data_IF_701052729535
#
_entry.id   IF_701052729535
#
_cell.length_a   1.000
_cell.length_b   1.000
_cell.length_c   1.000
_cell.angle_alpha   90.00
_cell.angle_beta   90.00
_cell.angle_gamma   90.00
#
_symmetry.space_group_name_H-M   'P 1'
#
loop_
_entity.id
_entity.type
_entity.pdbx_description
1 polymer ?
#
# COMPACT_ATOMS: atom_id res chain seq x y z
N UNK A 1 2.64 51.42 13.30
CA UNK A 1 3.54 50.10 13.33
C UNK A 1 2.85 49.15 14.13
N UNK A 2 2.36 49.10 15.42
CA UNK A 2 1.90 48.03 16.20
C UNK A 2 0.82 47.20 15.37
N UNK A 3 -0.07 47.74 14.90
CA UNK A 3 -1.13 46.86 13.70
C UNK A 3 -0.49 46.38 12.95
N UNK A 4 0.70 47.03 12.26
CA UNK A 4 1.34 45.58 11.26
C UNK A 4 2.28 44.67 11.77
N UNK A 5 2.39 44.61 13.13
CA UNK A 5 2.74 43.75 13.79
C UNK A 5 2.36 42.76 13.74
N UNK A 6 1.33 42.87 14.85
CA UNK A 6 0.33 42.32 15.09
C UNK A 6 -0.26 41.58 13.95
N UNK A 7 -0.66 41.84 12.59
CA UNK A 7 -1.06 41.11 11.06
C UNK A 7 0.52 40.35 10.79
N UNK A 8 1.50 40.72 10.91
CA UNK A 8 2.82 39.60 10.72
C UNK A 8 2.91 38.41 11.60
N UNK A 9 2.38 38.39 13.04
CA UNK A 9 2.37 37.56 14.03
C UNK A 9 1.44 36.58 13.43
N UNK A 10 0.18 37.02 13.04
CA UNK A 10 -1.23 36.14 12.92
C UNK A 10 -0.39 35.51 11.53
N UNK A 11 -0.60 36.39 10.34
CA UNK A 11 0.29 35.54 9.56
C UNK A 11 1.19 34.12 9.80
N UNK A 12 2.25 34.58 10.32
CA UNK A 12 3.04 33.84 10.78
C UNK A 12 2.43 32.61 11.50
N UNK A 13 1.68 32.73 12.11
CA UNK A 13 0.77 31.48 12.71
C UNK A 13 -0.08 30.69 11.89
N UNK A 14 -0.76 31.48 10.68
CA UNK A 14 -1.10 30.49 9.66
C UNK A 14 -0.10 29.79 8.87
N UNK A 15 0.70 30.46 8.79
CA UNK A 15 1.40 29.69 7.81
C UNK A 15 2.01 28.55 8.81
N UNK A 16 2.72 28.44 9.37
CA UNK A 16 2.74 27.64 10.71
C UNK A 16 1.87 26.16 10.97
N UNK A 17 0.44 26.95 10.85
CA UNK A 17 -0.94 26.15 10.63
C UNK A 17 -1.07 25.11 9.34
N UNK A 18 -0.46 25.93 8.29
CA UNK A 18 -0.46 25.41 6.80
C UNK A 18 0.16 23.97 6.70
N UNK A 19 1.60 24.50 6.98
CA UNK A 19 2.97 23.43 7.40
C UNK A 19 2.36 22.02 8.25
N UNK A 20 1.50 22.28 9.29
CA UNK A 20 0.98 21.26 10.15
C UNK A 20 -0.13 20.15 9.47
N UNK A 21 -1.06 20.69 9.01
CA UNK A 21 -1.84 20.32 7.73
C UNK A 21 -1.52 20.10 6.83
N UNK A 22 -0.27 20.34 5.92
CA UNK A 22 0.55 18.75 5.06
C UNK A 22 0.65 18.10 5.12
N UNK A 23 2.01 18.52 6.60
CA UNK A 23 2.11 16.95 7.10
C UNK A 23 1.37 15.89 7.77
N UNK A 24 0.08 16.39 7.89
CA UNK A 24 -0.83 15.48 8.23
C UNK A 24 -1.58 14.99 7.58
N UNK A 25 -1.73 15.41 6.49
CA UNK A 25 -2.63 15.26 4.97
C UNK A 25 -1.71 14.03 4.82
N UNK A 26 -0.06 14.65 4.72
CA UNK A 26 0.72 13.43 4.13
C UNK A 26 0.77 12.01 5.27
N UNK A 27 0.76 12.12 6.40
CA UNK A 27 0.72 10.89 7.01
C UNK A 27 -0.45 9.99 7.15
N UNK A 28 -1.80 10.63 6.87
CA UNK A 28 -3.09 9.95 6.31
C UNK A 28 -2.85 9.62 5.19
N UNK A 29 -2.28 10.09 4.41
CA UNK A 29 -2.01 9.12 3.18
C UNK A 29 -1.33 7.85 2.63
N UNK A 30 -0.05 8.11 3.43
CA UNK A 30 0.99 7.00 3.88
C UNK A 30 0.16 6.00 4.85
N UNK A 31 -0.61 6.25 5.43
CA UNK A 31 -1.37 5.46 6.33
C UNK A 31 -2.05 4.53 5.65
N UNK A 32 -2.80 5.14 4.75
CA UNK A 32 -4.55 5.01 3.89
C UNK A 32 -3.52 3.83 3.23
N UNK A 33 -2.32 4.27 2.30
CA UNK A 33 -1.85 3.37 1.39
C UNK A 33 -1.32 2.33 2.06
N UNK A 34 -0.84 1.48 3.13
CA UNK A 34 -0.13 0.79 3.63
C UNK A 34 -1.45 -0.51 3.82
N UNK A 35 -2.74 0.58 4.70
CA UNK A 35 -3.84 -0.16 5.30
C UNK A 35 -4.30 -0.92 4.17
N UNK A 36 -4.35 -0.42 2.49
CA UNK A 36 -4.86 -0.91 1.46
C UNK A 36 -4.26 -1.99 1.10
N UNK A 37 -3.19 -1.71 1.08
CA UNK A 37 -1.94 -2.72 0.38
C UNK A 37 -1.85 -4.33 1.56
N UNK A 38 -1.50 -3.68 2.36
CA UNK A 38 -0.85 -4.74 3.90
C UNK A 38 -2.28 -5.24 4.64
N UNK A 39 -3.05 -4.22 4.73
CA UNK A 39 -4.51 -4.71 5.59
C UNK A 39 -5.66 -5.07 5.02
N UNK A 40 -5.40 -4.88 3.91
CA UNK A 40 -6.24 -5.61 2.40
C UNK A 40 -7.72 -4.62 2.77
N UNK A 41 -7.79 -3.04 3.08
CA UNK A 41 -8.86 -2.79 3.14
C UNK A 41 -8.95 -1.96 1.86
N UNK A 42 -10.54 -1.69 2.12
CA UNK A 42 -11.43 -1.21 0.56
C UNK A 42 -10.79 0.66 1.07
N UNK A 43 -11.18 1.66 -0.39
CA UNK A 43 -10.74 2.66 -0.42
C UNK A 43 -12.05 3.63 0.16
N UNK A 44 -13.54 2.57 0.28
CA UNK A 44 -14.77 2.88 0.56
C UNK A 44 -14.56 2.87 2.27
N UNK A 45 -13.97 1.82 2.52
CA UNK A 45 -13.96 1.56 4.11
C UNK A 45 -13.39 2.42 4.79
N UNK A 46 -11.99 3.29 4.26
CA UNK A 46 -10.69 3.99 4.45
C UNK A 46 -11.38 5.85 4.56
N UNK A 47 -12.33 5.54 3.81
CA UNK A 47 -12.58 7.45 2.88
C UNK A 47 -13.40 7.93 4.57
N UNK A 48 -14.31 6.99 5.13
CA UNK A 48 -15.80 7.52 5.67
C UNK A 48 -14.74 7.64 7.36
N UNK A 49 -13.48 7.28 7.45
CA UNK A 49 -13.00 7.14 8.77
C UNK A 49 -12.35 8.52 9.52
N UNK A 50 -12.30 8.66 10.68
CA UNK A 50 -11.27 9.78 11.38
C UNK A 50 -10.31 9.60 11.30
N UNK A 51 -9.09 10.68 11.30
CA UNK A 51 -7.86 10.42 11.23
C UNK A 51 -7.47 9.59 12.76
N UNK A 52 -7.74 9.50 13.65
CA UNK A 52 -7.81 8.62 15.17
C UNK A 52 -8.06 7.20 14.68
N UNK A 53 -8.46 6.84 14.19
CA UNK A 53 -9.44 5.37 13.30
C UNK A 53 -8.17 5.03 12.46
N UNK A 54 -7.87 5.59 11.55
CA UNK A 54 -6.95 5.02 10.62
C UNK A 54 -5.61 4.71 11.51
N UNK A 55 -5.12 5.87 12.21
CA UNK A 55 -4.23 5.94 12.96
C UNK A 55 -3.92 4.53 14.07
N UNK A 56 -5.29 4.26 14.42
CA UNK A 56 -5.26 2.86 15.39
C UNK A 56 -5.59 1.92 14.64
N UNK A 57 -6.08 1.76 13.43
CA UNK A 57 -5.90 0.53 12.18
C UNK A 57 -4.39 0.27 12.00
N UNK A 58 -3.74 1.30 11.86
CA UNK A 58 -1.66 0.94 10.96
C UNK A 58 -1.70 0.40 12.05
N UNK A 59 -1.43 1.14 13.78
CA UNK A 59 -0.84 0.48 14.63
C UNK A 59 -1.01 -0.90 15.14
N UNK A 60 -2.53 -1.51 14.69
CA UNK A 60 -2.80 -2.45 15.32
C UNK A 60 -2.15 -3.61 14.25
N UNK A 61 -2.02 -3.10 12.95
CA UNK A 61 -1.47 -3.99 11.88
C UNK A 61 -0.09 -4.17 11.26
N UNK A 62 0.55 -3.17 12.32
CA UNK A 62 1.53 -2.88 12.18
C UNK A 62 2.60 -3.71 13.40
N UNK A 63 1.93 -3.46 14.46
CA UNK A 63 1.79 -4.63 15.38
C UNK A 63 2.33 -6.23 15.21
N UNK A 64 1.04 -6.73 14.07
CA UNK A 64 0.48 -8.07 13.98
C UNK A 64 2.04 -8.52 13.39
N UNK A 65 2.55 -7.31 12.60
CA UNK A 65 3.52 -7.78 11.25
C UNK A 65 5.20 -7.33 12.51
N UNK A 66 4.95 -6.67 13.54
CA UNK A 66 6.47 -6.96 14.38
C UNK A 66 6.33 -7.89 14.96
N UNK A 67 5.36 -8.16 15.46
CA UNK A 67 5.08 -9.79 16.51
C UNK A 67 5.00 -10.99 15.41
N UNK A 68 5.34 -11.17 14.23
CA UNK A 68 5.64 -12.16 14.10
C UNK A 68 6.88 -12.68 13.68
N UNK A 69 6.93 -14.41 14.17
CA UNK A 69 8.01 -14.84 14.26
C UNK A 69 7.59 -15.95 12.90
N UNK A 70 8.48 -15.55 12.21
CA UNK A 70 9.36 -16.89 10.79
C UNK A 70 9.02 -18.13 11.47
N UNK A 71 7.97 -19.29 11.17
CA UNK A 71 8.26 -20.99 10.99
C UNK A 71 9.12 -21.38 10.92
N UNK A 72 10.00 -21.09 10.27
CA UNK A 72 11.32 -21.60 10.33
C UNK A 72 12.68 -20.59 10.72
N UNK A 73 11.77 -19.93 11.68
CA UNK A 73 13.25 -19.34 12.75
C UNK A 73 13.70 -20.61 13.59
N UNK A 74 14.32 -21.52 13.35
CA UNK A 74 15.16 -22.47 13.91
C UNK A 74 16.81 -22.26 14.11
N UNK A 75 17.02 -22.09 15.19
CA UNK A 75 18.69 -21.43 15.11
C UNK A 75 19.25 -22.07 14.92
N UNK A 76 19.66 -22.70 14.02
CA UNK A 76 20.36 -23.65 13.28
C UNK A 76 21.66 -23.23 13.86
N UNK A 77 22.25 -23.80 15.27
CA UNK A 77 23.32 -24.26 15.81
C UNK A 77 23.96 -25.51 14.93
N UNK A 78 24.90 -24.77 13.87
CA UNK A 78 25.77 -25.57 12.93
C UNK A 78 26.37 -27.03 13.22
N UNK A 79 25.95 -27.17 14.57
CA UNK A 79 27.05 -28.46 14.94
C UNK A 79 26.29 -29.75 14.86
N UNK A 80 25.33 -30.18 14.61
CA UNK A 80 25.23 -31.39 14.19
C UNK A 80 24.28 -31.90 13.17
N UNK A 81 25.31 -32.14 12.42
CA UNK A 81 24.94 -33.68 11.53
C UNK A 81 23.60 -33.35 10.17
N UNK A 82 24.50 -33.40 9.29
CA UNK A 82 24.14 -33.97 7.97
C UNK A 82 23.56 -35.71 8.33
N UNK A 83 22.16 -35.68 7.78
CA UNK A 83 21.57 -37.08 7.47
C UNK A 83 20.66 -37.20 6.73
N UNK A 84 20.84 -37.43 5.29
CA UNK A 84 19.69 -37.50 4.15
C UNK A 84 18.21 -38.11 4.48
N UNK A 85 17.32 -37.32 4.11
CA UNK A 85 16.34 -37.65 3.33
C UNK A 85 15.78 -36.80 2.30
N UNK A 86 16.83 -37.01 1.01
CA UNK A 86 16.22 -36.23 -0.37
C UNK A 86 14.56 -37.26 -0.74
N UNK A 87 13.81 -37.56 -0.39
CA UNK A 87 12.64 -37.85 -0.69
C UNK A 87 11.66 -36.78 -1.51
N UNK A 88 12.18 -36.92 -2.38
CA UNK A 88 11.56 -35.97 -3.44
C UNK A 88 9.76 -36.37 -3.69
N UNK A 89 8.55 -35.62 -2.86
CA UNK A 89 7.41 -35.98 -3.49
C UNK A 89 7.44 -36.06 -4.82
N UNK A 90 6.90 -36.73 -5.69
CA UNK A 90 6.68 -36.90 -7.10
C UNK A 90 5.47 -35.78 -7.20
N UNK A 91 5.83 -34.82 -7.99
CA UNK A 91 4.68 -33.40 -8.78
C UNK A 91 4.05 -34.32 -9.87
N UNK A 92 2.79 -34.88 -9.54
CA UNK A 92 2.53 -35.64 -10.42
C UNK A 92 2.32 -34.28 -11.79
N UNK A 93 2.60 -34.70 -12.79
CA UNK A 93 2.94 -34.41 -13.88
C UNK A 93 1.27 -34.02 -14.23
N UNK A 94 0.96 -32.73 -14.27
CA UNK A 94 -0.49 -32.16 -14.74
C UNK A 94 -0.12 -31.76 -16.38
N UNK A 95 -0.28 -32.52 -16.82
CA UNK A 95 -0.26 -32.92 -18.72
C UNK A 95 -0.75 -31.71 -19.17
N UNK A 96 0.57 -30.30 -19.59
CA UNK A 96 0.09 -29.45 -20.57
C UNK A 96 -0.57 -30.44 -21.75
N UNK A 97 -1.60 -30.06 -22.05
CA UNK A 97 -1.97 -30.39 -23.37
C UNK A 97 -2.88 -29.09 -24.10
N UNK A 98 -2.63 -28.91 -25.37
CA UNK A 98 -3.58 -28.50 -26.61
C UNK A 98 -4.14 -27.12 -26.04
N UNK A 99 -3.57 -25.92 -26.71
CA UNK A 99 -4.00 -24.85 -27.44
C UNK A 99 -5.32 -24.78 -27.81
N UNK A 100 -6.24 -23.93 -27.84
CA UNK A 100 -7.37 -23.76 -28.12
C UNK A 100 -7.25 -22.30 -28.75
N UNK A 101 -7.09 -22.04 -29.87
CA UNK A 101 -6.72 -20.34 -30.66
C UNK A 101 -7.98 -20.04 -30.93
N UNK A 102 -8.38 -19.17 -31.01
CA UNK A 102 -9.63 -18.54 -31.46
C UNK A 102 -9.42 -17.04 -31.57
N UNK A 103 -9.12 -17.28 -33.22
CA UNK A 103 -9.15 -15.75 -34.43
C UNK A 103 -10.46 -16.20 -35.23
N UNK A 104 -10.71 -14.89 -35.57
CA UNK A 104 -10.75 -13.74 -36.00
C UNK A 104 -12.63 -13.01 -35.77
N UNK A 105 -12.64 -11.59 -35.40
CA UNK A 105 -13.08 -10.99 -36.52
C UNK A 105 -12.73 -9.64 -36.00
N UNK A 106 -12.15 -8.96 -37.27
CA UNK A 106 -11.79 -7.84 -37.41
C UNK A 106 -12.93 -6.58 -37.57
N UNK A 107 -13.12 -5.55 -36.82
CA UNK A 107 -14.08 -4.49 -37.15
C UNK A 107 -13.49 -2.94 -36.75
N UNK A 108 -13.33 -2.35 -37.99
CA UNK A 108 -12.82 -0.96 -38.23
C UNK A 108 -13.72 -0.07 -37.71
N UNK A 109 -13.30 0.99 -36.70
CA UNK A 109 -14.26 1.81 -36.24
C UNK A 109 -13.49 3.19 -35.03
N UNK A 110 -12.60 3.64 -35.87
CA UNK A 110 -12.42 5.64 -35.94
C UNK A 110 -11.97 5.60 -34.47
N UNK A 111 -10.38 6.18 -34.30
CA UNK A 111 -9.71 6.99 -34.25
C UNK A 111 -11.26 8.62 -33.71
N UNK A 112 -11.20 9.26 -32.96
CA UNK A 112 -11.07 10.36 -32.26
C UNK A 112 -10.82 11.12 -31.22
N UNK A 113 -9.23 10.62 -30.64
CA UNK A 113 -8.90 12.23 -30.28
C UNK A 113 -9.86 13.19 -30.28
N UNK A 114 -9.43 13.65 -28.74
CA UNK A 114 -9.87 15.24 -28.53
C UNK A 114 -9.30 15.12 -27.29
N UNK A 115 -7.98 15.91 -28.20
CA UNK A 115 -7.18 16.87 -26.79
C UNK A 115 -7.95 17.75 -26.00
N UNK A 116 -8.40 17.45 -24.66
CA UNK A 116 -8.84 18.73 -23.76
C UNK A 116 -7.57 19.44 -22.88
N UNK A 117 -7.38 20.42 -23.90
CA UNK A 117 -6.71 21.38 -23.24
C UNK A 117 -6.72 22.62 -22.62
N UNK A 118 -5.90 22.77 -21.34
CA UNK A 118 -6.38 24.05 -20.37
C UNK A 118 -6.58 25.12 -20.85
N UNK A 119 -7.67 25.57 -20.80
CA UNK A 119 -8.64 26.77 -20.69
C UNK A 119 -9.41 26.61 -19.16
#
# INVERSE_FOLDING_TARGET
AERLQQEERKQFTVDEQARMLVDLIAERKRMVTYLKHMGKYTHNQLKSKSFEEIQMLYEKEHKWINDFVPMDFEEVNDSKQQAENSKKRSRADHDKESVKKQKLEEDDAKKKNLELVWI
#
